data_IF_676318589462
#
_entry.id   IF_676318589462
#
_cell.length_a   1.000
_cell.length_b   1.000
_cell.length_c   1.000
_cell.angle_alpha   90.00
_cell.angle_beta   90.00
_cell.angle_gamma   90.00
#
_symmetry.space_group_name_H-M   'P 1'
#
loop_
_entity.id
_entity.type
_entity.pdbx_description
1 polymer ?
#
# COMPACT_ATOMS: atom_id res chain seq x y z
N UNK A 1 7.44 -7.37 16.49
CA UNK A 1 8.26 -7.90 15.31
C UNK A 1 7.58 -7.79 14.42
N UNK A 2 7.68 -6.45 13.23
CA UNK A 2 7.48 -6.28 12.24
C UNK A 2 7.41 -7.34 11.07
N UNK A 3 6.01 -7.77 10.41
CA UNK A 3 6.32 -8.76 9.75
C UNK A 3 5.57 -8.09 8.19
N UNK A 4 6.76 -7.77 7.17
CA UNK A 4 6.54 -7.50 6.34
C UNK A 4 6.42 -8.24 5.30
N UNK A 5 6.18 -8.19 4.09
CA UNK A 5 5.74 -8.94 3.07
C UNK A 5 6.57 -8.21 1.76
N UNK A 6 7.59 -8.54 1.16
CA UNK A 6 7.64 -8.42 -0.34
C UNK A 6 6.80 -9.18 -1.33
N UNK A 7 6.38 -8.34 -1.97
CA UNK A 7 5.56 -8.91 -3.23
C UNK A 7 6.37 -8.46 -4.74
N UNK A 8 6.58 -9.77 -5.61
CA UNK A 8 7.40 -9.87 -7.19
C UNK A 8 6.33 -10.56 -7.92
N UNK A 9 6.30 -9.09 -8.77
CA UNK A 9 5.40 -9.76 -9.80
C UNK A 9 6.01 -9.56 -11.48
N UNK A 10 6.10 -10.48 -11.51
CA UNK A 10 6.48 -10.89 -13.26
C UNK A 10 5.71 -11.19 -14.26
N UNK A 11 6.47 -11.00 -16.02
CA UNK A 11 5.30 -11.26 -16.51
C UNK A 11 3.80 -9.99 -16.76
N UNK A 12 3.41 -9.81 -18.12
CA UNK A 12 2.09 -9.31 -18.53
C UNK A 12 1.29 -9.67 -17.67
N UNK A 13 0.64 -10.75 -17.59
CA UNK A 13 -0.39 -11.26 -17.02
C UNK A 13 -0.57 -10.90 -15.12
N UNK A 14 0.95 -10.73 -14.75
CA UNK A 14 1.67 -10.66 -13.25
C UNK A 14 1.68 -9.54 -13.10
N UNK A 15 1.62 -8.77 -14.28
CA UNK A 15 1.69 -7.02 -13.67
C UNK A 15 0.67 -5.96 -13.79
N UNK A 16 -0.33 -6.54 -14.63
CA UNK A 16 -1.82 -6.32 -15.21
C UNK A 16 -2.49 -6.90 -13.53
N UNK A 17 -2.40 -8.47 -13.15
CA UNK A 17 -3.07 -8.36 -11.83
C UNK A 17 -2.44 -7.63 -10.79
N UNK A 18 -0.99 -7.45 -10.63
CA UNK A 18 -0.58 -6.83 -10.14
C UNK A 18 -0.74 -5.14 -9.33
N UNK A 19 -1.13 -4.50 -10.94
CA UNK A 19 -1.46 -3.30 -10.59
C UNK A 19 -2.96 -2.96 -10.26
N UNK A 20 -3.68 -4.02 -10.18
CA UNK A 20 -5.44 -3.70 -10.00
C UNK A 20 -5.01 -4.34 -8.21
N UNK A 21 -4.14 -4.83 -7.79
CA UNK A 21 -4.14 -5.48 -6.39
C UNK A 21 -4.08 -4.19 -6.01
N UNK A 22 -2.95 -3.71 -6.07
CA UNK A 22 -2.23 -2.47 -5.44
C UNK A 22 -3.29 -1.10 -4.90
N UNK A 23 -4.37 -1.04 -6.86
CA UNK A 23 -5.02 -0.09 -6.37
C UNK A 23 -5.92 -0.59 -5.47
N UNK A 24 -6.49 -1.53 -5.13
CA UNK A 24 -7.55 -2.09 -4.67
C UNK A 24 -7.16 -1.54 -3.57
N UNK A 25 -5.78 -2.42 -3.10
CA UNK A 25 -5.36 -1.68 -1.43
C UNK A 25 -5.10 -0.26 -1.04
N UNK A 26 -4.65 0.51 -1.85
CA UNK A 26 -4.82 1.65 -1.95
C UNK A 26 -6.04 2.58 -1.49
N UNK A 27 -7.34 2.13 -2.68
CA UNK A 27 -8.67 2.14 -1.82
C UNK A 27 -9.39 2.08 -0.60
N UNK A 28 -8.97 0.58 -0.20
CA UNK A 28 -9.36 -0.06 1.01
C UNK A 28 -8.55 1.00 2.67
N UNK A 29 -7.12 1.07 2.33
CA UNK A 29 -6.84 1.50 2.90
C UNK A 29 -6.49 3.20 3.23
N UNK A 30 -7.35 4.11 2.38
CA UNK A 30 -7.59 5.03 2.24
C UNK A 30 -6.23 6.13 1.62
N UNK A 31 -5.22 5.19 0.55
CA UNK A 31 -4.21 5.70 0.38
C UNK A 31 -4.55 6.18 -1.08
N UNK A 32 -4.05 7.46 -1.31
CA UNK A 32 -4.54 8.41 -2.69
C UNK A 32 -3.42 8.20 -3.46
N UNK A 33 -3.09 8.17 -4.97
CA UNK A 33 -2.43 8.09 -5.81
C UNK A 33 -1.36 8.61 -5.82
N UNK A 34 -0.89 9.83 -5.00
CA UNK A 34 0.20 10.50 -4.22
C UNK A 34 0.94 9.95 -3.41
N UNK A 35 0.57 8.93 -3.18
CA UNK A 35 1.29 7.71 -1.71
C UNK A 35 0.57 8.83 -0.39
N UNK A 36 -0.34 9.53 -0.27
CA UNK A 36 -0.41 10.22 1.07
C UNK A 36 -1.88 9.80 1.74
N UNK A 37 -1.80 9.55 3.30
CA UNK A 37 -3.19 9.05 3.94
C UNK A 37 -4.56 9.66 3.74
N UNK A 38 -5.75 9.77 3.23
CA UNK A 38 -6.72 10.58 3.35
C UNK A 38 -7.22 11.10 4.46
N UNK A 39 -7.52 11.98 5.12
CA UNK A 39 -8.24 12.43 6.36
C UNK A 39 -8.42 11.44 7.46
N UNK A 40 -9.66 10.66 6.76
CA UNK A 40 -10.50 9.64 7.34
C UNK A 40 -9.90 7.93 7.74
N UNK A 41 -8.77 8.01 7.02
CA UNK A 41 -7.63 7.09 7.48
C UNK A 41 -6.96 7.11 7.54
N UNK A 42 -6.11 8.10 9.09
CA UNK A 42 -5.40 8.70 9.66
C UNK A 42 -5.34 8.19 10.71
N UNK A 43 -6.87 7.72 11.69
CA UNK A 43 -6.97 7.03 12.40
C UNK A 43 -6.92 5.57 12.50
N UNK A 44 -6.39 5.15 13.84
CA UNK A 44 -5.92 3.55 13.48
C UNK A 44 -6.43 2.62 14.17
N UNK A 45 -6.53 1.64 12.78
CA UNK A 45 -7.44 0.86 12.46
C UNK A 45 -6.95 -0.49 11.81
N UNK A 46 -6.18 -0.26 11.00
CA UNK A 46 -6.01 -1.32 9.84
C UNK A 46 -4.01 -1.14 9.89
N UNK A 47 -3.66 -2.68 9.70
CA UNK A 47 -2.15 -2.55 9.72
C UNK A 47 -1.43 -2.42 8.40
N UNK A 48 -0.91 -1.23 7.83
CA UNK A 48 -0.87 -1.04 6.44
C UNK A 48 0.55 -1.75 6.78
N UNK A 49 1.39 -1.17 7.65
CA UNK A 49 3.00 -2.01 7.86
C UNK A 49 3.34 -3.19 7.10
N UNK A 50 2.31 -4.10 6.75
CA UNK A 50 2.55 -5.48 6.16
C UNK A 50 3.08 -5.48 4.68
N UNK A 51 2.53 -4.26 4.21
CA UNK A 51 2.38 -4.17 2.54
C UNK A 51 3.44 -3.05 2.38
N UNK A 52 2.99 -2.08 2.90
CA UNK A 52 2.86 -0.32 3.02
C UNK A 52 4.45 -0.56 3.43
N UNK A 53 5.48 0.52 2.81
CA UNK A 53 6.85 1.29 3.79
C UNK A 53 6.33 2.31 3.85
N UNK A 54 6.49 2.74 4.99
CA UNK A 54 6.37 4.30 5.23
C UNK A 54 7.07 5.01 5.10
N UNK A 55 6.88 6.24 3.75
CA UNK A 55 8.02 7.44 3.78
C UNK A 55 8.35 8.33 4.90
N UNK A 56 9.59 8.61 5.72
CA UNK A 56 9.58 8.88 6.92
C UNK A 56 9.37 10.55 6.34
N UNK A 57 8.80 11.77 6.74
CA UNK A 57 8.61 13.35 6.24
C UNK A 57 9.94 14.04 6.24
N UNK A 58 10.63 13.65 6.65
CA UNK A 58 11.93 14.70 6.52
C UNK A 58 13.33 13.98 5.39
N UNK A 59 12.70 13.73 5.02
CA UNK A 59 13.80 14.03 3.22
C UNK A 59 13.55 14.02 2.05
#
# INVERSE_FOLDING_TARGET
MPREIITIQAGQCGNSIGSEFWQQLCLEHGINQDGNLEDFAKEDGDRKDVFFYRKPENR
#
